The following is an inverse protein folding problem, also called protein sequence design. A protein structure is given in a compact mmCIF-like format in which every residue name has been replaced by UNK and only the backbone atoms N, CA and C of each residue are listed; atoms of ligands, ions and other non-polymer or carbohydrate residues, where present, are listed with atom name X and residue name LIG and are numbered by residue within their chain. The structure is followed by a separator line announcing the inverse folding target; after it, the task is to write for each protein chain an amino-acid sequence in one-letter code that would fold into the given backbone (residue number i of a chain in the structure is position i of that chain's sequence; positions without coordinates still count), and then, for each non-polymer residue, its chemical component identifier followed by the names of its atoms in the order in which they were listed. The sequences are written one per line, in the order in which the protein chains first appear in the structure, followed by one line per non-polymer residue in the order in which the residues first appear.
data_IF_039778775753
#
_entry.id   IF_039778775753
#
_cell.length_a   1.000
_cell.length_b   1.000
_cell.length_c   1.000
_cell.angle_alpha   90.00
_cell.angle_beta   90.00
_cell.angle_gamma   90.00
#
_symmetry.space_group_name_H-M   'P 1'
#
loop_
_entity.id
_entity.type
_entity.pdbx_description
1 polymer ?
#
# COMPACT_ATOMS: atom_id res chain seq x y z
N UNK A 1 -10.33 -7.31 7.34
CA UNK A 1 -9.51 -7.53 5.76
C UNK A 1 -9.98 -8.37 4.74
N UNK A 2 -9.84 -8.71 3.57
CA UNK A 2 -10.18 -8.96 2.46
C UNK A 2 -10.61 -10.24 2.30
N UNK A 3 -11.22 -10.56 1.02
CA UNK A 3 -11.28 -12.40 0.67
C UNK A 3 -10.06 -12.52 0.27
N UNK A 4 -9.58 -13.96 0.56
CA UNK A 4 -8.33 -14.37 0.25
C UNK A 4 -8.18 -14.51 -1.71
N UNK A 5 -9.31 -13.71 -2.80
CA UNK A 5 -9.05 -14.05 -3.76
C UNK A 5 -9.32 -12.82 -4.27
N UNK A 6 -8.48 -12.10 -5.14
CA UNK A 6 -8.72 -11.59 -6.52
C UNK A 6 -8.79 -12.26 -7.66
N UNK A 7 -9.54 -12.17 -8.10
CA UNK A 7 -9.48 -12.55 -9.89
C UNK A 7 -8.49 -11.58 -10.50
N UNK A 8 -8.30 -12.46 -11.42
CA UNK A 8 -7.76 -11.97 -12.30
C UNK A 8 -8.07 -10.53 -13.78
N UNK A 9 -9.36 -10.58 -13.06
CA UNK A 9 -10.34 -9.76 -13.81
C UNK A 9 -10.11 -8.08 -12.91
N UNK A 10 -10.03 -8.30 -11.67
CA UNK A 10 -9.89 -6.79 -10.89
C UNK A 10 -8.72 -6.58 -10.55
N UNK A 11 -7.57 -7.52 -10.79
CA UNK A 11 -6.39 -6.83 -11.16
C UNK A 11 -5.81 -5.98 -12.24
N UNK A 12 -6.55 -6.87 -13.41
CA UNK A 12 -6.45 -6.04 -14.63
C UNK A 12 -7.48 -4.74 -14.70
N UNK A 13 -7.98 -4.55 -13.61
CA UNK A 13 -9.45 -3.31 -13.54
C UNK A 13 -8.53 -2.46 -12.96
N UNK A 14 -7.30 -2.43 -11.90
CA UNK A 14 -6.79 -1.50 -10.89
C UNK A 14 -5.01 -1.28 -11.66
N UNK A 15 -4.70 -2.05 -12.19
CA UNK A 15 -3.20 -2.19 -12.68
C UNK A 15 -2.78 -2.98 -14.20
N UNK A 16 -4.27 -3.20 -15.19
CA UNK A 16 -3.88 -3.64 -16.48
C UNK A 16 -3.19 -2.65 -17.23
N UNK A 17 -2.79 -1.23 -17.14
CA UNK A 17 -2.81 -0.71 -17.84
C UNK A 17 -0.77 -0.54 -17.62
N UNK A 18 -0.42 -1.18 -16.46
CA UNK A 18 0.99 -1.56 -15.98
C UNK A 18 1.79 -2.52 -16.33
N UNK A 19 0.96 -3.54 -16.76
CA UNK A 19 1.07 -5.47 -16.94
C UNK A 19 1.40 -5.13 -18.50
N UNK A 20 0.57 -4.36 -19.24
CA UNK A 20 1.41 -4.59 -20.61
C UNK A 20 2.22 -3.21 -21.06
N UNK A 21 3.16 -3.57 -21.77
CA UNK A 21 4.08 -2.71 -22.20
C UNK A 21 3.77 -1.85 -22.88
N UNK A 22 3.05 -1.74 -23.86
CA UNK A 22 2.70 -0.35 -24.64
C UNK A 22 1.38 0.66 -23.55
N UNK A 23 0.81 -0.30 -23.07
CA UNK A 23 -0.03 0.80 -21.52
C UNK A 23 1.02 1.56 -20.56
N UNK A 24 1.69 0.57 -20.33
CA UNK A 24 2.56 1.12 -19.04
C UNK A 24 3.12 2.51 -19.19
N UNK A 25 4.16 2.25 -20.95
CA UNK A 25 4.57 3.31 -21.79
C UNK A 25 3.76 4.28 -22.01
N UNK A 26 2.84 4.39 -22.42
CA UNK A 26 1.45 5.15 -22.97
C UNK A 26 1.46 5.61 -21.76
N UNK A 27 1.27 5.23 -20.05
CA UNK A 27 0.72 5.68 -19.11
C UNK A 27 2.13 6.73 -18.18
N UNK A 28 3.20 5.82 -18.60
CA UNK A 28 4.46 6.50 -18.45
C UNK A 28 4.60 7.92 -18.88
N UNK A 29 4.02 8.47 -20.36
CA UNK A 29 4.17 9.35 -20.65
C UNK A 29 3.09 10.68 -20.22
N UNK A 30 1.69 9.79 -19.93
CA UNK A 30 1.24 10.61 -18.88
C UNK A 30 1.39 10.86 -17.67
N UNK A 31 1.89 10.63 -16.97
CA UNK A 31 2.44 10.86 -15.72
C UNK A 31 3.72 12.14 -15.96
N UNK A 32 4.21 12.24 -16.93
CA UNK A 32 5.54 13.16 -17.68
C UNK A 32 4.71 14.56 -17.69
N UNK A 33 3.48 14.29 -17.96
CA UNK A 33 2.64 15.79 -17.99
C UNK A 33 1.63 16.19 -17.11
N UNK A 34 1.88 15.45 -15.93
CA UNK A 34 1.80 15.98 -14.58
C UNK A 34 2.62 16.37 -13.40
N UNK A 35 1.61 17.77 -12.98
CA UNK A 35 2.13 17.93 -11.32
C UNK A 35 3.03 16.56 -10.67
N UNK A 36 4.11 16.64 -11.05
CA UNK A 36 4.65 15.58 -9.91
C UNK A 36 5.81 16.19 -8.82
N UNK A 37 5.84 15.39 -7.26
CA UNK A 37 6.62 15.96 -6.49
C UNK A 37 7.44 14.62 -6.57
N UNK A 38 9.26 15.05 -6.14
CA UNK A 38 9.79 14.03 -6.55
C UNK A 38 10.12 14.09 -5.17
N UNK A 39 10.01 12.18 -4.40
CA UNK A 39 9.71 12.36 -3.07
C UNK A 39 11.12 11.02 -2.69
N UNK A 40 12.43 10.92 -3.34
CA UNK A 40 12.57 10.05 -3.20
C UNK A 40 13.89 9.82 -2.14
N UNK A 41 13.99 11.46 -1.10
CA UNK A 41 14.93 12.00 -0.35
C UNK A 41 13.58 11.70 1.10
N UNK A 42 12.57 11.82 1.06
CA UNK A 42 11.71 11.71 1.95
C UNK A 42 11.51 10.51 2.09
N UNK A 43 11.28 9.57 1.35
CA UNK A 43 11.39 8.02 1.43
C UNK A 43 13.01 7.32 1.71
N UNK A 44 13.80 8.20 1.48
CA UNK A 44 15.11 7.79 1.97
C UNK A 44 15.59 6.63 1.36
N UNK A 45 15.68 6.54 0.00
CA UNK A 45 16.29 5.74 -0.77
C UNK A 45 17.14 6.75 -2.28
N UNK A 46 18.10 5.44 -2.31
CA UNK A 46 19.07 6.34 -3.17
C UNK A 46 18.39 5.32 -4.65
N UNK A 47 18.63 6.04 -5.22
CA UNK A 47 18.14 5.43 -6.76
C UNK A 47 18.99 5.75 -7.78
N UNK A 48 19.37 5.15 -8.83
CA UNK A 48 20.11 5.44 -10.07
C UNK A 48 19.52 6.83 -11.01
N UNK A 49 20.37 7.30 -11.36
CA UNK A 49 20.47 8.67 -12.37
C UNK A 49 19.29 8.25 -13.28
N UNK A 50 18.59 7.12 -13.51
CA UNK A 50 17.97 7.03 -14.52
C UNK A 50 16.48 6.75 -13.96
N UNK A 51 16.08 6.64 -12.98
CA UNK A 51 14.84 6.60 -11.91
C UNK A 51 14.17 7.85 -10.99
N UNK A 52 13.25 7.49 -10.91
CA UNK A 52 12.50 8.48 -10.51
C UNK A 52 11.24 8.14 -9.65
N UNK A 53 11.36 8.57 -8.17
CA UNK A 53 10.24 8.11 -7.38
C UNK A 53 9.75 9.29 -7.44
N UNK A 54 8.30 9.69 -7.82
CA UNK A 54 7.42 10.32 -7.61
C UNK A 54 5.66 10.34 -6.73
N UNK A 55 5.30 11.53 -6.42
CA UNK A 55 4.45 11.51 -5.95
C UNK A 55 3.16 12.33 -7.12
N UNK A 56 1.81 11.67 -7.35
CA UNK A 56 1.07 12.41 -8.07
C UNK A 56 -0.20 12.22 -7.81
N UNK A 57 -0.95 13.50 -7.67
CA UNK A 57 -2.50 13.48 -6.82
C UNK A 57 -3.42 12.96 -8.15
N UNK A 58 -4.15 12.32 -7.46
CA UNK A 58 -5.05 11.91 -7.69
C UNK A 58 -6.66 12.36 -7.43
N UNK A 59 -7.40 12.11 -8.06
CA UNK A 59 -9.06 12.86 -7.57
C UNK A 59 -9.58 12.72 -6.18
N UNK A 60 -10.34 13.41 -5.75
CA UNK A 60 -10.83 13.22 -4.27
C UNK A 60 -9.78 13.29 -3.04
N UNK A 61 -8.59 14.02 -3.41
CA UNK A 61 -7.84 13.60 -1.72
C UNK A 61 -6.80 12.13 -2.40
N UNK A 62 -7.10 11.30 -3.15
CA UNK A 62 -5.76 10.09 -3.19
C UNK A 62 -4.60 10.80 -3.52
N UNK A 63 -3.54 9.91 -3.98
CA UNK A 63 -2.69 10.14 -4.33
C UNK A 63 -1.72 8.90 -5.21
N UNK A 64 -0.56 8.64 -6.18
CA UNK A 64 0.09 7.81 -6.51
C UNK A 64 1.32 8.28 -5.99
N UNK A 65 2.24 6.79 -5.93
CA UNK A 65 3.45 6.65 -5.73
C UNK A 65 4.21 6.29 -6.96
N UNK A 66 5.09 6.50 -7.46
CA UNK A 66 5.32 5.98 -8.53
C UNK A 66 6.99 5.92 -9.03
N UNK A 67 7.58 5.15 -9.21
CA UNK A 67 8.88 4.62 -9.80
C UNK A 67 8.86 4.70 -11.25
N UNK A 68 9.14 5.93 -11.98
CA UNK A 68 9.43 5.98 -13.42
C UNK A 68 10.98 5.00 -13.69
N UNK A 69 11.42 5.06 -14.66
CA UNK A 69 12.41 4.17 -15.83
C UNK A 69 12.55 5.35 -17.07
N UNK A 70 13.43 6.37 -16.38
CA UNK A 70 13.54 7.19 -17.67
C UNK A 70 14.11 6.39 -18.70
N UNK A 71 14.95 5.44 -19.05
CA UNK A 71 15.80 4.68 -19.38
C UNK A 71 15.08 4.35 -20.47
N UNK A 72 14.43 3.13 -19.84
CA UNK A 72 13.19 2.40 -20.46
C UNK A 72 11.97 3.15 -21.10
N UNK A 73 11.48 4.24 -20.13
CA UNK A 73 10.33 5.11 -20.50
C UNK A 73 9.28 4.02 -20.04
N UNK A 74 9.22 3.50 -18.80
CA UNK A 74 8.20 2.68 -17.91
C UNK A 74 8.40 2.93 -16.75
N UNK A 75 6.76 2.47 -15.98
CA UNK A 75 6.58 2.76 -14.77
C UNK A 75 7.28 1.21 -14.03
N UNK A 76 8.17 0.85 -12.90
CA UNK A 76 8.69 0.25 -12.74
C UNK A 76 7.87 -0.36 -11.08
N UNK A 77 7.20 0.69 -10.71
CA UNK A 77 6.66 0.29 -8.78
C UNK A 77 5.54 1.47 -9.33
N UNK A 78 4.57 1.13 -8.63
CA UNK A 78 3.52 2.09 -8.84
C UNK A 78 2.42 1.57 -6.99
N UNK A 79 2.45 2.41 -6.49
CA UNK A 79 1.67 2.32 -4.99
C UNK A 79 0.23 3.50 -5.41
N UNK A 80 -0.78 3.47 -5.21
CA UNK A 80 -2.16 3.81 -5.23
C UNK A 80 -2.29 4.18 -3.63
N UNK A 81 -2.81 5.31 -3.12
CA UNK A 81 -3.05 5.53 -1.98
C UNK A 81 -4.36 5.96 -2.10
N UNK A 82 -5.75 5.74 -1.14
CA UNK A 82 -6.74 6.35 -1.37
C UNK A 82 -7.03 6.76 0.30
N UNK A 83 -7.60 8.08 0.88
CA UNK A 83 -7.43 8.40 1.65
C UNK A 83 -8.63 7.81 1.80
N UNK A 84 -9.01 7.06 3.25
CA UNK A 84 -10.44 6.74 3.25
C UNK A 84 -10.80 7.79 4.89
N UNK A 85 -12.47 8.48 4.32
CA UNK A 85 -12.80 9.82 5.27
C UNK A 85 -14.62 8.89 6.03
N UNK A 86 -14.59 7.39 6.15
CA UNK A 86 -15.23 6.92 6.73
C UNK A 86 -14.86 6.54 8.01
N UNK A 87 -14.04 6.46 8.39
CA UNK A 87 -13.06 5.84 9.46
C UNK A 87 -13.02 6.85 10.71
N UNK A 88 -13.93 6.05 11.64
CA UNK A 88 -13.94 7.43 13.05
C UNK A 88 -12.53 7.03 13.54
N UNK A 89 -11.99 7.51 13.87
CA UNK A 89 -11.03 7.20 14.52
C UNK A 89 -10.05 8.29 14.93
N UNK A 90 -9.22 8.84 16.09
CA UNK A 90 -9.05 10.07 16.51
C UNK A 90 -7.41 9.77 15.97
N UNK A 91 -7.34 10.26 14.89
CA UNK A 91 -6.07 9.87 14.63
C UNK A 91 -5.76 10.51 13.01
N UNK A 92 -4.46 10.61 12.66
CA UNK A 92 -3.94 11.00 11.30
C UNK A 92 -4.65 10.24 10.40
N UNK A 93 -5.27 10.92 9.05
CA UNK A 93 -6.23 10.20 7.88
C UNK A 93 -5.37 8.92 7.81
N UNK A 94 -6.85 7.46 7.62
CA UNK A 94 -6.97 6.62 6.84
C UNK A 94 -6.23 6.57 5.63
N UNK A 95 -5.17 5.73 5.29
CA UNK A 95 -5.17 5.51 3.73
C UNK A 95 -4.82 3.79 3.28
N UNK A 96 -5.85 3.45 2.41
CA UNK A 96 -5.80 2.24 2.13
C UNK A 96 -4.77 1.90 0.74
N UNK A 97 -3.75 1.39 0.60
CA UNK A 97 -2.59 1.14 0.01
C UNK A 97 -3.13 0.02 -1.32
N UNK A 98 -3.22 -0.22 -2.63
CA UNK A 98 -2.71 -0.80 -3.26
C UNK A 98 -1.67 -0.53 -4.13
N UNK A 99 -0.71 -1.45 -4.28
CA UNK A 99 0.47 -1.98 -4.46
C UNK A 99 0.96 -2.94 -6.15
N UNK A 100 1.75 -2.15 -7.12
CA UNK A 100 2.04 -3.15 -7.92
C UNK A 100 3.64 -2.98 -8.31
N UNK A 101 3.92 -4.11 -8.78
CA UNK A 101 5.87 -4.06 -9.25
C UNK A 101 5.88 -4.68 -9.71
N UNK A 102 6.52 -4.05 -11.23
CA UNK A 102 7.12 -4.82 -12.55
C UNK A 102 7.61 -5.93 -11.81
N UNK A 103 7.47 -7.17 -13.34
CA UNK A 103 8.32 -8.32 -12.17
C UNK A 103 9.58 -8.55 -13.67
N UNK A 104 10.13 -7.73 -14.00
CA UNK A 104 11.11 -7.41 -15.01
C UNK A 104 12.64 -7.05 -13.66
N UNK A 105 13.30 -8.03 -13.92
CA UNK A 105 14.18 -8.25 -13.17
C UNK A 105 15.12 -6.85 -13.35
N UNK A 106 14.93 -6.38 -14.32
CA UNK A 106 16.25 -5.23 -14.47
C UNK A 106 15.48 -4.47 -13.39
N UNK A 107 14.46 -4.49 -12.61
CA UNK A 107 14.23 -3.10 -11.64
C UNK A 107 14.12 -3.91 -10.60
N UNK A 108 14.44 -4.99 -10.02
CA UNK A 108 14.53 -5.92 -8.73
C UNK A 108 15.74 -4.96 -7.93
N UNK A 109 16.38 -4.46 -7.66
CA UNK A 109 17.70 -3.98 -6.84
C UNK A 109 16.32 -2.71 -6.60
N UNK A 110 16.06 -1.96 -7.06
CA UNK A 110 15.36 -0.73 -6.80
C UNK A 110 14.03 -0.63 -6.15
N UNK A 111 13.48 -2.05 -6.54
CA UNK A 111 12.07 -2.33 -6.20
C UNK A 111 11.81 -2.73 -5.01
N UNK A 112 12.62 -3.76 -4.51
CA UNK A 112 13.44 -4.53 -3.57
C UNK A 112 13.00 -3.68 -1.77
N UNK A 113 12.50 -4.26 -1.12
CA UNK A 113 12.04 -2.83 0.26
C UNK A 113 11.94 -1.75 0.08
N UNK A 114 11.53 -1.14 -1.10
CA UNK A 114 10.38 0.42 -1.49
C UNK A 114 9.56 -0.02 -1.25
N UNK A 115 8.32 -0.62 -1.16
CA UNK A 115 7.08 -0.46 -0.40
C UNK A 115 7.64 -0.46 1.22
N UNK A 116 8.08 -1.34 2.25
CA UNK A 116 8.80 -0.58 3.32
C UNK A 116 9.44 0.72 3.85
N UNK A 117 10.19 1.33 3.05
CA UNK A 117 10.52 2.53 2.86
C UNK A 117 9.35 4.04 2.54
N UNK A 118 8.60 3.60 1.25
CA UNK A 118 7.44 4.23 1.59
C UNK A 118 6.09 4.51 2.35
N UNK A 119 5.99 2.96 3.08
CA UNK A 119 5.13 2.61 4.45
C UNK A 119 5.47 3.37 5.22
N UNK A 120 7.02 3.10 5.91
CA UNK A 120 7.13 3.31 7.35
C UNK A 120 7.99 5.22 7.53
N UNK A 121 8.76 5.28 6.21
CA UNK A 121 9.67 6.90 6.29
C UNK A 121 8.34 7.82 5.24
N UNK A 122 7.43 7.27 4.58
CA UNK A 122 7.02 8.28 3.78
C UNK A 122 5.55 8.44 4.48
N UNK A 123 4.59 7.73 4.21
CA UNK A 123 2.97 7.59 4.65
C UNK A 123 2.84 7.76 6.22
N UNK A 124 3.53 6.87 6.81
CA UNK A 124 3.72 6.98 8.18
C UNK A 124 3.34 8.28 8.72
N UNK A 125 4.26 9.20 8.49
CA UNK A 125 4.76 10.91 8.77
C UNK A 125 3.51 11.48 8.51
N UNK A 126 2.40 11.41 8.13
CA UNK A 126 1.12 12.11 7.86
C UNK A 126 -0.25 11.11 7.58
N UNK A 127 0.10 10.15 7.28
CA UNK A 127 -1.02 9.23 7.62
C UNK A 127 -0.73 7.67 8.22
N UNK A 128 -2.06 7.61 8.69
CA UNK A 128 -2.13 5.98 9.22
C UNK A 128 -2.03 4.89 8.04
N UNK A 129 -1.42 3.69 7.74
CA UNK A 129 -1.76 2.89 6.57
C UNK A 129 -2.37 1.26 7.10
N UNK A 130 -4.08 1.53 6.08
CA UNK A 130 -4.38 0.11 6.06
C UNK A 130 -3.96 -0.61 5.01
N UNK A 131 -3.73 -1.99 6.02
CA UNK A 131 -3.59 -3.24 5.44
C UNK A 131 -4.83 -3.63 4.43
N UNK A 132 -5.61 -2.94 3.91
CA UNK A 132 -6.74 -3.56 3.29
C UNK A 132 -7.37 -3.86 2.09
N UNK A 133 -7.79 -4.66 1.40
CA UNK A 133 -8.35 -4.35 0.34
C UNK A 133 -9.71 -5.40 0.66
N UNK A 134 -11.00 -4.99 -0.89
CA UNK A 134 -12.00 -5.89 -1.01
C UNK A 134 -11.25 -7.21 -1.09
N UNK A 135 -10.34 -7.73 -1.51
CA UNK A 135 -9.57 -8.66 -2.25
C UNK A 135 -7.95 -8.61 -2.22
N UNK A 136 -7.48 -10.00 -2.14
CA UNK A 136 -6.21 -9.98 -1.82
C UNK A 136 -5.62 -11.40 -2.44
N UNK A 137 -4.45 -11.34 -3.29
CA UNK A 137 -4.24 -12.91 -3.29
C UNK A 137 -3.03 -13.21 -2.17
N UNK A 138 -2.86 -14.58 -2.38
CA UNK A 138 -1.83 -15.46 -1.15
C UNK A 138 -0.83 -14.83 -1.04
N UNK A 139 -0.10 -14.00 -1.84
CA UNK A 139 1.06 -13.13 -2.54
C UNK A 139 1.11 -12.09 -1.36
N UNK A 140 -0.22 -11.40 -1.96
CA UNK A 140 -0.65 -9.75 -0.80
C UNK A 140 -1.01 -10.32 0.77
N UNK A 141 -1.31 -11.57 1.01
CA UNK A 141 -1.67 -11.38 2.44
C UNK A 141 -0.33 -12.25 3.15
N UNK A 142 0.56 -12.79 2.29
CA UNK A 142 1.92 -12.17 2.66
C UNK A 142 2.54 -11.53 2.73
N UNK A 143 2.55 -10.22 1.96
CA UNK A 143 3.36 -9.17 1.75
C UNK A 143 2.70 -8.53 2.97
N UNK A 144 1.16 -8.06 3.35
CA UNK A 144 1.07 -7.42 4.38
C UNK A 144 1.02 -8.13 5.91
N UNK A 145 1.11 -9.39 6.03
CA UNK A 145 1.83 -10.19 7.03
C UNK A 145 3.20 -9.83 7.43
N UNK A 146 3.87 -9.48 6.69
CA UNK A 146 5.56 -9.19 7.04
C UNK A 146 5.25 -7.69 7.15
N UNK A 147 4.39 -6.76 6.65
CA UNK A 147 4.65 -5.46 7.04
C UNK A 147 4.20 -5.33 8.14
N UNK A 148 3.29 -5.50 8.78
CA UNK A 148 2.13 -5.68 10.06
C UNK A 148 3.29 -6.63 11.28
N UNK A 149 4.02 -7.59 10.62
CA UNK A 149 4.86 -8.13 11.26
C UNK A 149 6.08 -7.12 12.26
N UNK A 150 6.94 -6.51 10.90
CA UNK A 150 7.69 -5.74 10.73
C UNK A 150 7.23 -4.27 11.33
N UNK A 151 6.26 -3.96 11.68
CA UNK A 151 5.86 -3.03 12.39
C UNK A 151 5.65 -3.07 13.71
N UNK A 152 5.56 -4.47 14.22
CA UNK A 152 5.03 -5.02 15.70
C UNK A 152 6.39 -4.87 16.39
N UNK A 153 7.88 -5.03 15.67
CA UNK A 153 9.22 -5.41 15.81
C UNK A 153 9.99 -3.84 15.71
N UNK A 154 9.10 -2.93 15.29
CA UNK A 154 9.69 -1.62 15.21
C UNK A 154 8.93 -0.76 16.03
N UNK A 155 8.36 -1.14 17.54
CA UNK A 155 7.35 -0.54 18.23
C UNK A 155 6.55 0.29 17.52
N UNK A 156 5.95 0.64 16.22
CA UNK A 156 4.55 1.09 15.97
C UNK A 156 3.91 0.23 16.23
N UNK A 157 2.33 0.80 16.34
CA UNK A 157 0.84 -0.20 16.55
C UNK A 157 0.80 -0.46 15.70
N UNK A 158 -0.65 -1.77 15.59
CA UNK A 158 -0.86 -2.71 14.97
C UNK A 158 -2.52 -2.47 15.53
N UNK A 159 -3.49 -2.32 14.99
CA UNK A 159 -4.67 -2.67 14.89
C UNK A 159 -5.74 -3.37 14.56
N UNK A 160 -6.30 -4.39 15.05
CA UNK A 160 -7.63 -4.77 14.22
C UNK A 160 -8.90 -3.38 14.08
N UNK A 161 -9.18 -2.79 13.04
CA UNK A 161 -10.52 -2.24 13.44
C UNK A 161 -11.62 -2.56 12.43
N UNK A 162 -12.69 -2.62 13.27
CA UNK A 162 -14.07 -3.45 12.55
C UNK A 162 -15.37 -2.11 12.49
N UNK A 163 -15.03 -2.17 11.08
CA UNK A 163 -16.12 -0.80 10.35
C UNK A 163 -17.17 -0.47 10.72
N UNK A 164 -18.11 -1.17 11.23
CA UNK A 164 -19.49 -1.70 11.00
C UNK A 164 -19.83 -1.42 12.92
N UNK A 165 -18.63 -2.20 13.80
CA UNK A 165 -18.99 -2.00 15.13
C UNK A 165 -18.24 -0.48 15.71
N UNK A 166 -17.47 -0.01 14.77
CA UNK A 166 -16.51 0.90 15.42
C UNK A 166 -15.51 0.17 16.21
N UNK A 167 -15.57 -1.02 16.74
CA UNK A 167 -14.12 -1.24 17.33
C UNK A 167 -13.24 -1.73 17.12
N UNK A 168 -12.01 -0.90 17.73
CA UNK A 168 -10.35 -0.66 17.78
C UNK A 168 -9.97 -1.98 18.72
N UNK A 169 -9.25 -3.27 18.01
CA UNK A 169 -8.52 -4.04 19.06
C UNK A 169 -6.74 -3.65 18.59
N UNK A 170 -5.86 -3.25 19.88
CA UNK A 170 -4.82 -3.58 19.98
C UNK A 170 -3.98 -4.86 19.42
N UNK A 171 -3.37 -4.93 18.38
CA UNK A 171 -2.57 -6.37 18.59
C UNK A 171 -1.02 -6.25 18.42
N UNK A 172 -0.57 -7.16 19.79
CA UNK A 172 0.39 -6.90 20.40
C UNK A 172 1.60 -8.03 20.23
N UNK A 173 0.81 -9.02 19.44
CA UNK A 173 1.99 -10.32 19.00
C UNK A 173 2.00 -10.47 17.52
N UNK A 174 2.49 -10.74 16.70
CA UNK A 174 2.80 -11.08 15.31
C UNK A 174 2.47 -12.36 14.92
N UNK A 175 2.10 -13.61 16.29
CA UNK A 175 1.46 -15.08 16.17
C UNK A 175 0.00 -15.06 15.91
N UNK A 176 -0.74 -13.57 16.55
CA UNK A 176 -1.88 -13.26 16.33
C UNK A 176 -2.45 -12.99 14.73
N UNK A 177 -1.74 -12.58 13.94
CA UNK A 177 -1.73 -12.40 12.49
C UNK A 177 -1.19 -13.01 11.73
N UNK A 178 -0.34 -14.05 12.27
CA UNK A 178 0.27 -14.58 10.80
C UNK A 178 -0.74 -16.53 11.36
N UNK A 179 -1.31 -16.37 12.46
CA UNK A 179 -2.31 -17.48 12.67
C UNK A 179 -3.82 -17.37 12.57
N UNK A 180 -3.87 -16.16 11.96
CA UNK A 180 -5.32 -15.34 11.77
C UNK A 180 -6.10 -15.21 13.03
N UNK A 181 -5.58 -15.99 14.13
CA UNK A 181 -6.58 -15.45 15.58
C UNK A 181 -7.30 -14.53 15.86
N UNK A 182 -6.81 -13.34 15.16
CA UNK A 182 -7.77 -11.96 15.19
C UNK A 182 -8.62 -11.88 14.07
N UNK A 183 -8.91 -12.72 13.22
CA UNK A 183 -10.09 -12.90 12.02
C UNK A 183 -9.54 -11.69 11.14
N UNK A 184 -8.68 -11.36 10.79
CA UNK A 184 -8.21 -10.47 9.51
C UNK A 184 -8.20 -10.67 8.48
N UNK A 185 -8.03 -12.29 8.30
CA UNK A 185 -7.73 -12.74 6.75
C UNK A 185 -9.19 -13.78 6.98
N UNK A 186 -9.77 -14.09 5.80
CA UNK A 186 -11.15 -15.08 5.57
C UNK A 186 -11.89 -15.09 4.20
N UNK A 187 -12.75 -15.77 4.17
CA UNK A 187 -13.92 -15.69 2.90
C UNK A 187 -15.60 -15.15 3.41
N UNK A 188 -15.55 -15.23 4.46
CA UNK A 188 -16.87 -14.47 5.22
C UNK A 188 -17.24 -13.12 4.30
N UNK A 189 -18.20 -12.71 4.10
CA UNK A 189 -18.37 -11.03 3.48
C UNK A 189 -18.07 -10.31 4.74
N UNK A 190 -17.89 -10.38 5.90
CA UNK A 190 -18.06 -9.31 6.88
C UNK A 190 -16.58 -9.30 7.12
N UNK A 191 -16.12 -9.51 6.65
CA UNK A 191 -14.40 -9.72 6.50
C UNK A 191 -13.92 -8.15 5.83
N UNK A 192 -14.67 -7.87 4.82
CA UNK A 192 -14.53 -6.38 4.29
C UNK A 192 -14.32 -5.59 4.99
N UNK A 193 -15.14 -5.40 6.17
CA UNK A 193 -15.65 -4.66 7.50
C UNK A 193 -14.25 -4.53 8.47
N UNK A 194 -13.28 -5.43 8.31
CA UNK A 194 -12.47 -5.86 9.23
C UNK A 194 -11.07 -4.80 8.29
N UNK A 195 -10.44 -4.51 9.02
CA UNK A 195 -9.28 -3.53 8.40
C UNK A 195 -7.64 -3.92 9.53
N UNK A 196 -6.92 -3.90 8.86
CA UNK A 196 -5.46 -3.91 9.84
C UNK A 196 -5.17 -2.65 9.57
N UNK A 197 -4.75 -1.89 10.84
CA UNK A 197 -4.08 -0.35 10.29
C UNK A 197 -2.87 -0.37 11.22
N UNK A 198 -1.77 0.27 10.70
CA UNK A 198 -1.02 0.51 11.26
C UNK A 198 -0.44 1.93 11.36
N UNK A 199 -0.16 2.38 12.71
CA UNK A 199 -0.02 3.53 13.30
C UNK A 199 1.40 3.85 13.76
N UNK A 200 2.06 5.09 13.56
CA UNK A 200 3.17 5.52 14.52
C UNK A 200 2.69 6.25 15.83
N UNK A 201 1.19 6.50 16.01
CA UNK A 201 0.87 7.36 17.26
C UNK A 201 -0.47 5.90 17.88
N UNK A 202 -0.70 6.24 19.48
CA UNK A 202 -1.74 5.48 19.76
C UNK A 202 -3.26 6.00 19.08
N UNK A 203 -4.11 5.16 19.01
CA UNK A 203 -5.48 5.14 17.98
C UNK A 203 -6.59 4.96 19.29
N UNK A 204 -7.58 6.18 19.23
CA UNK A 204 -8.36 5.86 20.00
C UNK A 204 -9.61 6.22 19.27
N UNK A 205 -10.94 5.53 19.56
CA UNK A 205 -12.08 5.84 19.01
C UNK A 205 -12.70 7.21 19.50
#
# INVERSE_FOLDING_TARGET
MPRNYTTQEKIDQEFGFLVKDKDNHEHYGKILQQDRENIHTQVGVVLPGSYELSRIELVEGNFAIVLLDHSSERIAYYVKASVWKDVVLNASPVTQVLLWRTNDVRHEMVTTGLARSIFFKYLLESYNVVASDSHQTAEGREFWTRQTGFALATDLYVYRYHRIDCTLIKITDHAIIRDNSCDLWGDNEDYCNVLAIISKEAITI
#
